data_IF_323696727284
#
_entry.id   IF_323696727284
#
_cell.length_a   1.000
_cell.length_b   1.000
_cell.length_c   1.000
_cell.angle_alpha   90.00
_cell.angle_beta   90.00
_cell.angle_gamma   90.00
#
_symmetry.space_group_name_H-M   'P 1'
#
loop_
_entity.id
_entity.type
_entity.pdbx_description
1 polymer ?
#
# COMPACT_ATOMS: atom_id res chain seq x y z
N UNK A 1 21.45 7.40 1.93
CA UNK A 1 20.66 6.93 0.62
C UNK A 1 19.18 6.92 0.97
N UNK A 2 18.43 7.51 -0.50
CA UNK A 2 17.19 7.99 -0.04
C UNK A 2 16.72 6.75 -0.77
N UNK A 3 15.25 6.73 -0.06
CA UNK A 3 14.99 5.57 -0.88
C UNK A 3 14.28 5.13 -1.91
N UNK A 4 14.69 4.83 -2.73
CA UNK A 4 13.67 4.19 -4.03
C UNK A 4 12.41 3.97 -4.43
N UNK A 5 11.81 5.21 -4.26
CA UNK A 5 10.55 4.80 -4.98
C UNK A 5 9.59 4.16 -6.41
N UNK A 6 8.93 3.08 -5.86
CA UNK A 6 8.57 2.88 -7.06
C UNK A 6 6.73 2.61 -6.93
N UNK A 7 6.22 3.27 -7.93
CA UNK A 7 4.73 3.39 -8.42
C UNK A 7 4.48 2.39 -9.33
N UNK A 8 3.10 1.90 -9.35
CA UNK A 8 2.57 1.10 -10.33
C UNK A 8 3.16 1.15 -11.64
N UNK A 9 2.95 0.45 -12.75
CA UNK A 9 3.39 0.46 -14.28
C UNK A 9 2.01 0.76 -14.77
N UNK A 10 0.74 0.66 -13.94
CA UNK A 10 -0.67 1.25 -14.43
C UNK A 10 -1.06 2.38 -14.01
N UNK A 11 -0.56 3.24 -13.37
CA UNK A 11 -0.59 4.80 -12.77
C UNK A 11 0.18 5.66 -14.08
N UNK A 12 -0.77 5.86 -14.66
CA UNK A 12 -1.05 6.89 -15.79
C UNK A 12 0.32 8.18 -15.57
N UNK A 13 0.96 9.07 -16.24
CA UNK A 13 1.73 9.91 -15.64
C UNK A 13 0.79 11.25 -15.06
N UNK A 14 0.61 11.89 -14.44
CA UNK A 14 0.20 12.75 -13.92
C UNK A 14 -1.32 12.61 -12.95
N UNK A 15 -1.26 11.23 -12.83
CA UNK A 15 -2.51 10.89 -11.78
C UNK A 15 -1.24 10.42 -10.66
N UNK A 16 -1.68 11.08 -9.40
CA UNK A 16 -1.07 10.66 -7.86
C UNK A 16 -1.33 9.47 -7.67
N UNK A 17 -0.28 8.36 -7.44
CA UNK A 17 -0.78 7.12 -7.10
C UNK A 17 0.47 6.99 -5.41
N UNK A 18 0.12 5.28 -5.44
CA UNK A 18 0.62 4.78 -4.43
C UNK A 18 2.19 5.05 -4.79
N UNK A 19 3.15 4.88 -3.75
CA UNK A 19 4.61 4.75 -4.32
C UNK A 19 4.97 3.90 -2.73
N UNK A 20 5.78 2.72 -3.34
CA UNK A 20 6.40 2.20 -2.34
C UNK A 20 7.76 1.88 -2.20
N UNK A 21 8.46 2.31 -1.10
CA UNK A 21 9.91 2.08 -1.11
C UNK A 21 10.07 1.59 0.17
N UNK A 22 11.80 0.51 0.00
CA UNK A 22 11.93 -0.05 1.60
C UNK A 22 13.53 0.81 1.97
N UNK A 23 13.78 0.98 3.07
CA UNK A 23 14.91 1.16 3.27
C UNK A 23 15.40 0.08 3.99
N UNK A 24 17.07 0.23 3.87
CA UNK A 24 18.18 -0.71 4.22
C UNK A 24 18.51 -0.69 5.83
N UNK A 25 17.87 -0.08 6.52
CA UNK A 25 17.97 -0.38 7.86
C UNK A 25 17.46 -1.73 8.48
N UNK A 26 18.25 -1.78 9.57
CA UNK A 26 18.13 -3.22 10.30
C UNK A 26 17.31 -3.07 11.53
N UNK A 27 16.10 -3.48 11.24
CA UNK A 27 15.10 -4.19 11.07
C UNK A 27 14.75 -3.81 9.45
N UNK A 28 14.84 -4.26 8.70
CA UNK A 28 14.21 -3.63 7.55
C UNK A 28 12.59 -2.89 7.21
N UNK A 29 12.37 -2.14 6.68
CA UNK A 29 10.81 -1.56 6.68
C UNK A 29 10.35 -1.12 5.52
N UNK A 30 9.18 -1.13 4.80
CA UNK A 30 8.36 -0.67 3.68
C UNK A 30 7.76 0.59 4.06
N UNK A 31 7.70 1.45 3.10
CA UNK A 31 7.09 2.77 3.01
C UNK A 31 6.41 2.61 1.89
N UNK A 32 4.74 3.35 3.06
CA UNK A 32 3.91 3.30 1.69
C UNK A 32 2.79 5.20 1.55
N UNK A 33 3.38 5.67 0.38
CA UNK A 33 2.67 6.81 0.31
C UNK A 33 1.97 6.81 -0.75
N UNK A 34 1.12 8.05 -0.56
CA UNK A 34 0.24 8.46 -2.01
C UNK A 34 0.60 10.03 -2.28
N UNK A 35 1.06 10.20 -3.48
CA UNK A 35 1.57 11.43 -4.13
C UNK A 35 0.43 12.40 -3.76
N UNK A 36 -0.92 12.16 -4.12
CA UNK A 36 -1.99 12.80 -3.97
C UNK A 36 -2.76 13.07 -2.51
N UNK A 37 -2.33 12.50 -1.68
CA UNK A 37 -2.50 12.60 0.13
C UNK A 37 -2.31 14.00 0.26
N UNK A 38 -3.31 14.73 0.83
CA UNK A 38 -3.29 16.22 0.90
C UNK A 38 -2.36 15.71 2.44
N UNK A 39 -2.29 14.86 3.51
CA UNK A 39 -1.59 14.70 4.20
C UNK A 39 -0.69 14.36 4.52
N UNK A 40 0.20 14.01 3.38
CA UNK A 40 1.60 13.57 2.63
C UNK A 40 1.98 12.35 3.99
N UNK A 41 1.03 11.71 4.23
CA UNK A 41 1.71 10.66 5.41
C UNK A 41 2.47 9.71 4.55
N UNK A 42 2.99 9.38 5.11
CA UNK A 42 3.83 7.97 4.72
C UNK A 42 3.96 6.88 6.15
N UNK A 43 2.89 5.58 5.47
CA UNK A 43 2.42 4.38 6.22
C UNK A 43 3.77 3.43 6.99
N UNK A 44 4.16 3.28 7.22
CA UNK A 44 6.09 2.55 7.45
C UNK A 44 5.31 0.81 8.08
N UNK A 45 5.71 -0.11 7.38
CA UNK A 45 5.08 -2.00 7.71
C UNK A 45 6.42 -2.28 7.45
N UNK A 46 6.11 -3.42 8.11
CA UNK A 46 7.37 -4.68 7.68
C UNK A 46 7.05 -5.60 6.59
N UNK A 47 8.28 -6.52 5.93
CA UNK A 47 8.19 -6.69 4.79
C UNK A 47 6.54 -8.11 5.17
N UNK A 48 6.60 -8.80 5.92
CA UNK A 48 5.58 -9.96 6.06
C UNK A 48 4.45 -9.40 6.69
N UNK A 49 4.31 -8.24 6.78
CA UNK A 49 3.09 -7.30 6.54
C UNK A 49 2.83 -6.91 5.33
N UNK A 50 3.31 -6.54 4.58
CA UNK A 50 3.21 -5.85 3.41
C UNK A 50 3.09 -7.47 2.31
N UNK A 51 4.02 -8.30 2.83
CA UNK A 51 3.85 -9.58 1.58
C UNK A 51 1.94 -10.09 1.95
N UNK A 52 1.24 -10.14 3.28
CA UNK A 52 0.15 -10.27 3.38
C UNK A 52 -0.59 -9.88 2.89
N UNK A 53 -0.44 -8.58 2.25
CA UNK A 53 -1.50 -7.30 2.06
C UNK A 53 -0.96 -7.48 0.16
N UNK A 54 -0.03 -8.01 0.08
CA UNK A 54 0.25 -8.39 -1.77
C UNK A 54 -0.82 -9.68 -1.58
N UNK A 55 -0.55 -11.06 -0.88
CA UNK A 55 -1.23 -11.88 -0.70
C UNK A 55 -2.75 -11.77 -0.93
N UNK A 56 -3.44 -10.82 0.17
CA UNK A 56 -4.49 -10.84 0.07
C UNK A 56 -5.64 -10.16 -1.16
N UNK A 57 -4.78 -8.67 -2.08
CA UNK A 57 -4.79 -8.20 -3.22
C UNK A 57 -4.78 -9.53 -4.33
N UNK A 58 -3.64 -10.54 -4.07
CA UNK A 58 -4.10 -11.58 -5.54
C UNK A 58 -4.89 -12.20 -6.08
N UNK A 59 -5.45 -12.86 -4.41
CA UNK A 59 -6.37 -13.89 -4.68
C UNK A 59 -7.52 -13.07 -4.49
N UNK A 60 -8.19 -11.78 -3.66
CA UNK A 60 -9.23 -11.47 -3.08
C UNK A 60 -9.75 -12.30 -2.23
N UNK A 61 -9.24 -12.72 -1.57
CA UNK A 61 -9.17 -13.81 -0.27
C UNK A 61 -8.45 -12.90 0.87
N UNK A 62 -9.24 -12.79 2.05
CA UNK A 62 -8.51 -12.28 2.89
C UNK A 62 -7.87 -13.03 3.64
N UNK A 63 -6.82 -12.63 4.48
CA UNK A 63 -6.00 -13.79 5.22
C UNK A 63 -6.83 -14.71 6.46
N UNK A 64 -6.02 -16.03 6.27
CA UNK A 64 -6.72 -16.75 7.31
C UNK A 64 -6.68 -15.59 8.37
N UNK A 65 -8.15 -16.04 9.11
CA UNK A 65 -8.29 -15.11 10.61
C UNK A 65 -7.40 -15.22 11.72
N UNK A 66 -6.07 -15.69 11.78
CA UNK A 66 -5.62 -15.88 12.73
C UNK A 66 -4.26 -14.65 12.73
N UNK A 67 -4.07 -13.75 11.76
CA UNK A 67 -3.37 -12.61 12.15
C UNK A 67 -4.23 -11.23 11.25
N UNK A 68 -4.49 -10.57 12.09
CA UNK A 68 -4.88 -9.09 11.74
C UNK A 68 -3.83 -8.62 10.43
N UNK A 69 -4.22 -8.31 9.61
CA UNK A 69 -3.52 -8.14 8.54
C UNK A 69 -2.51 -6.48 9.02
N UNK A 70 -1.22 -6.52 9.31
CA UNK A 70 -0.22 -5.87 10.47
C UNK A 70 -0.65 -4.13 8.91
N UNK A 71 -1.84 -4.14 7.72
CA UNK A 71 -2.33 -2.88 6.68
C UNK A 71 -3.48 -3.14 6.63
N UNK A 72 -4.27 -2.32 7.28
CA UNK A 72 -5.54 -2.50 7.18
C UNK A 72 -6.16 -1.29 6.04
N UNK A 73 -6.72 -1.74 5.18
CA UNK A 73 -7.51 -1.27 3.78
C UNK A 73 -9.03 -1.25 3.83
N UNK A 74 -9.32 0.02 4.43
CA UNK A 74 -10.83 0.27 4.01
C UNK A 74 -11.53 1.06 2.68
N UNK A 75 -12.25 0.09 2.37
CA UNK A 75 -12.80 0.80 0.94
C UNK A 75 -13.73 1.65 1.46
N UNK A 76 -13.85 2.97 0.85
CA UNK A 76 -14.90 3.98 1.19
C UNK A 76 -16.26 2.89 0.15
N UNK A 77 -17.59 3.62 0.74
CA UNK A 77 -18.67 3.20 0.92
C UNK A 77 -19.69 3.09 -0.61
N UNK A 78 -18.92 4.63 -1.22
CA UNK A 78 -19.59 5.32 -2.61
C UNK A 78 -18.39 5.03 -3.17
N UNK A 79 -18.08 5.04 -4.97
CA UNK A 79 -17.24 5.18 -6.05
C UNK A 79 -16.00 6.90 -5.37
N UNK A 80 -17.14 7.67 -4.75
CA UNK A 80 -16.25 9.12 -4.25
C UNK A 80 -15.42 8.74 -3.16
N UNK A 81 -16.14 7.86 -2.33
CA UNK A 81 -15.39 7.91 -0.90
C UNK A 81 -13.78 7.17 -1.48
N UNK A 82 -13.15 7.81 -0.96
CA UNK A 82 -11.42 7.52 -1.01
C UNK A 82 -11.36 6.02 0.31
N UNK A 83 -10.29 5.17 -0.38
CA UNK A 83 -9.89 3.96 -0.13
C UNK A 83 -8.61 4.89 1.19
N UNK A 84 -8.19 3.99 2.56
CA UNK A 84 -8.07 4.22 3.55
C UNK A 84 -6.81 3.06 3.76
N UNK A 85 -5.39 3.42 4.07
CA UNK A 85 -4.27 2.42 4.13
C UNK A 85 -4.22 2.81 5.57
N UNK A 86 -3.80 1.88 6.74
CA UNK A 86 -3.37 2.55 7.55
C UNK A 86 -2.41 1.39 8.27
N UNK A 87 -1.62 1.33 9.22
CA UNK A 87 -0.41 0.23 10.51
C UNK A 87 -0.89 -0.07 11.16
N UNK A 88 -1.69 -1.10 11.43
CA UNK A 88 -1.58 -2.04 12.78
C UNK A 88 -1.28 -1.39 14.11
N UNK A 89 0.51 -1.22 13.41
CA UNK A 89 1.36 -0.89 14.82
C UNK A 89 1.14 0.48 14.86
N UNK A 90 0.82 1.30 13.65
CA UNK A 90 1.07 2.95 13.58
C UNK A 90 -0.76 3.57 13.27
N UNK A 91 -1.63 3.43 13.50
CA UNK A 91 -2.89 3.36 13.54
C UNK A 91 -2.96 4.52 13.23
N UNK A 92 -2.16 5.73 14.23
CA UNK A 92 -2.15 7.37 13.72
C UNK A 92 -1.88 7.90 12.30
N UNK A 93 -0.93 6.64 11.28
CA UNK A 93 -0.91 7.27 10.26
C UNK A 93 -1.74 6.38 8.75
N UNK A 94 -2.82 7.19 8.33
CA UNK A 94 -3.43 7.38 7.15
C UNK A 94 -3.54 7.68 6.06
N UNK A 95 -3.05 6.88 5.16
CA UNK A 95 -2.21 7.17 3.65
C UNK A 95 -4.33 7.11 3.31
N UNK A 96 -4.29 8.09 2.22
CA UNK A 96 -5.82 8.44 1.65
C UNK A 96 -5.20 7.59 -0.10
N UNK A 97 -6.03 7.24 -0.22
CA UNK A 97 -6.09 7.06 -1.77
C UNK A 97 -7.40 7.21 -2.69
N UNK A 98 -7.95 7.41 -3.68
CA UNK A 98 -9.12 7.21 -4.55
C UNK A 98 -9.00 5.69 -5.68
N UNK A 99 -9.89 5.26 -5.74
CA UNK A 99 -10.64 4.00 -5.70
C UNK A 99 -9.98 3.68 -7.42
N UNK A 100 -9.65 4.48 -7.95
CA UNK A 100 -9.17 4.36 -9.61
C UNK A 100 -7.45 4.30 -9.18
N UNK A 101 -7.06 5.03 -8.36
CA UNK A 101 -5.21 4.62 -7.88
C UNK A 101 -5.44 3.47 -7.71
N UNK A 102 -6.43 3.27 -6.34
CA UNK A 102 -6.06 1.57 -5.61
C UNK A 102 -6.30 0.55 -6.58
N UNK A 103 -7.13 0.47 -7.55
CA UNK A 103 -7.09 -0.08 -8.77
C UNK A 103 -5.93 -0.11 -9.81
N UNK A 104 -5.13 0.73 -10.37
CA UNK A 104 -3.81 0.79 -10.78
C UNK A 104 -3.03 0.19 -9.80
N UNK A 105 -2.74 0.21 -8.55
CA UNK A 105 -2.04 -0.60 -7.63
C UNK A 105 -2.03 -2.08 -7.30
N UNK A 106 -3.41 -2.54 -7.29
CA UNK A 106 -4.26 -4.27 -7.09
C UNK A 106 -3.99 -4.26 -8.75
N UNK A 107 -3.95 -4.15 -9.74
CA UNK A 107 -3.26 -4.57 -10.94
C UNK A 107 -1.55 -4.71 -11.09
N UNK A 108 -1.03 -3.59 -10.34
CA UNK A 108 0.58 -3.93 -10.28
C UNK A 108 0.39 -5.00 -8.94
N UNK A 109 0.09 -5.00 -8.71
CA UNK A 109 0.27 -6.22 -7.44
C UNK A 109 -0.24 -7.40 -8.07
N UNK A 110 -0.89 -7.69 -8.97
CA UNK A 110 -1.20 -8.66 -9.25
C UNK A 110 -0.31 -9.43 -10.78
N UNK A 111 0.14 -8.11 -11.02
CA UNK A 111 1.24 -8.13 -12.23
C UNK A 111 3.07 -8.38 -11.56
N UNK A 112 2.75 -8.90 -10.37
CA UNK A 112 3.89 -8.85 -9.20
C UNK A 112 5.00 -7.86 -8.92
N UNK A 113 4.99 -6.46 -9.69
CA UNK A 113 5.73 -5.40 -9.31
C UNK A 113 6.30 -5.57 -8.38
N UNK A 114 5.60 -5.49 -7.07
CA UNK A 114 6.23 -5.47 -5.50
C UNK A 114 6.88 -6.62 -4.89
N UNK A 115 6.64 -7.82 -5.63
CA UNK A 115 7.22 -8.92 -4.63
C UNK A 115 8.47 -8.63 -4.12
N UNK A 116 9.06 -8.50 -4.83
CA UNK A 116 10.71 -7.93 -4.30
C UNK A 116 10.95 -7.07 -3.36
N UNK A 117 9.59 -6.04 -2.82
CA UNK A 117 9.79 -5.43 -1.83
C UNK A 117 9.68 -6.96 -0.25
N UNK A 118 9.04 -7.49 -0.24
CA UNK A 118 8.22 -8.46 0.63
C UNK A 118 8.87 -9.22 1.07
#
# INVERSE_FOLDING_TARGET
MTPHWQKSSYCSEGASCIHIATTPTTPRTIHLTESGDPTGAILTTTPAAFHALLATLKTDTPPPKATAPAIEVTLGQTPDTPVHLRSTTAPETVVTTDRDKWHAFVLGVRAGEFDHFA
#
